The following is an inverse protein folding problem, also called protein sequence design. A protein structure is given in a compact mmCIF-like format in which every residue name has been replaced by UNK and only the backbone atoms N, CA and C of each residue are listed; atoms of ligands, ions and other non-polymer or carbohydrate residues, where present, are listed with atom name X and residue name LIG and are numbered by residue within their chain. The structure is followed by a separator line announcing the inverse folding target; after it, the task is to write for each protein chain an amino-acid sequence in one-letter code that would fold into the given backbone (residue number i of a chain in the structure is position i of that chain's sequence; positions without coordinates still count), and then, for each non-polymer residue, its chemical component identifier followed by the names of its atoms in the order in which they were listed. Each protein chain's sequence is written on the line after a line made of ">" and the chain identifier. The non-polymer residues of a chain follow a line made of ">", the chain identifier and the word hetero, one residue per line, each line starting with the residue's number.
data_IF_059522937143
#
_entry.id   IF_059522937143
#
_cell.length_a   1.000
_cell.length_b   1.000
_cell.length_c   1.000
_cell.angle_alpha   90.00
_cell.angle_beta   90.00
_cell.angle_gamma   90.00
#
_symmetry.space_group_name_H-M   'P 1'
#
loop_
_entity.id
_entity.type
_entity.pdbx_description
1 polymer ?
#
# COMPACT_ATOMS: atom_id res chain seq x y z
N UNK A 1 6.18 -27.90 -23.03
CA UNK A 1 5.00 -27.18 -22.47
C UNK A 1 4.54 -26.23 -22.49
N UNK A 2 3.30 -25.32 -22.92
CA UNK A 2 3.18 -23.81 -23.31
C UNK A 2 4.00 -23.03 -22.31
N UNK A 3 5.43 -22.10 -22.44
CA UNK A 3 5.98 -21.85 -21.75
C UNK A 3 5.61 -20.00 -21.43
N UNK A 4 4.38 -19.80 -21.90
CA UNK A 4 3.90 -18.69 -21.48
C UNK A 4 3.01 -18.64 -20.04
N UNK A 5 3.60 -17.75 -19.06
CA UNK A 5 2.84 -17.21 -18.37
C UNK A 5 1.75 -15.76 -18.36
N UNK A 6 0.83 -15.88 -17.63
CA UNK A 6 0.03 -14.38 -17.72
C UNK A 6 0.47 -14.26 -16.03
N UNK A 7 0.83 -12.73 -16.23
CA UNK A 7 1.43 -12.34 -14.98
C UNK A 7 0.62 -11.22 -14.13
N UNK A 8 -0.15 -10.21 -15.10
CA UNK A 8 -0.80 -9.40 -14.94
C UNK A 8 -2.40 -9.22 -15.60
N UNK A 9 -2.92 -8.56 -15.28
CA UNK A 9 -4.36 -7.94 -15.54
C UNK A 9 -4.95 -7.07 -15.37
N UNK A 10 -5.12 -6.33 -16.21
CA UNK A 10 -6.01 -4.84 -15.99
C UNK A 10 -7.52 -4.65 -16.78
N UNK A 11 -8.14 -4.34 -16.16
CA UNK A 11 -9.95 -3.91 -17.40
C UNK A 11 -9.49 -2.20 -17.07
N UNK A 12 -9.26 -1.80 -18.30
CA UNK A 12 -9.38 -0.13 -18.53
C UNK A 12 -9.95 0.38 -20.12
N UNK A 13 -10.25 1.67 -20.11
CA UNK A 13 -10.33 2.24 -21.46
C UNK A 13 -8.53 3.14 -21.59
N UNK A 14 -8.29 3.19 -22.93
CA UNK A 14 -7.19 3.47 -23.19
C UNK A 14 -7.60 5.17 -24.40
N UNK A 15 -6.68 6.17 -24.03
CA UNK A 15 -6.79 7.53 -24.90
C UNK A 15 -8.21 7.52 -24.93
N UNK A 16 -8.72 8.22 -26.22
CA UNK A 16 -10.16 8.64 -25.82
C UNK A 16 -11.54 7.13 -27.07
N UNK A 17 -10.21 5.61 -26.77
CA UNK A 17 -11.25 5.10 -27.16
C UNK A 17 -12.20 4.69 -26.08
N UNK A 18 -13.81 4.71 -26.71
CA UNK A 18 -14.51 4.29 -25.61
C UNK A 18 -14.73 2.78 -24.65
N UNK A 19 -14.20 1.42 -25.94
CA UNK A 19 -14.02 0.87 -25.45
C UNK A 19 -13.13 0.46 -24.29
N UNK A 20 -13.97 -0.29 -23.37
CA UNK A 20 -13.37 -1.53 -22.31
C UNK A 20 -12.15 -2.51 -23.06
N UNK A 21 -11.41 -2.50 -22.41
CA UNK A 21 -10.15 -3.78 -23.08
C UNK A 21 -9.85 -4.59 -21.75
N UNK A 22 -9.76 -5.55 -21.86
CA UNK A 22 -8.79 -6.71 -20.72
C UNK A 22 -7.55 -6.46 -20.90
N UNK A 23 -6.44 -6.21 -20.63
CA UNK A 23 -4.97 -6.42 -20.92
C UNK A 23 -3.95 -6.83 -20.16
N UNK A 24 -3.58 -8.12 -20.47
CA UNK A 24 -2.63 -9.47 -20.32
C UNK A 24 -1.35 -8.90 -20.53
N UNK A 25 -0.55 -8.82 -19.56
CA UNK A 25 0.68 -8.99 -19.51
C UNK A 25 1.20 -10.26 -19.22
N UNK A 26 2.45 -11.22 -20.12
CA UNK A 26 2.49 -12.26 -19.98
C UNK A 26 4.22 -12.25 -20.04
N UNK A 27 5.09 -13.59 -19.85
CA UNK A 27 6.11 -13.73 -20.11
C UNK A 27 6.32 -15.08 -21.12
N UNK A 28 7.17 -15.26 -21.51
CA UNK A 28 7.53 -16.40 -22.22
C UNK A 28 8.81 -16.98 -21.27
N UNK A 29 8.41 -18.08 -20.36
CA UNK A 29 9.56 -18.74 -19.00
C UNK A 29 10.05 -20.24 -19.62
N UNK A 30 11.25 -20.24 -19.62
CA UNK A 30 11.90 -21.36 -20.31
C UNK A 30 13.14 -21.61 -19.22
N UNK A 31 12.90 -23.08 -18.98
CA UNK A 31 13.56 -23.59 -17.57
C UNK A 31 15.11 -23.30 -17.70
N UNK A 32 15.36 -22.92 -18.77
CA UNK A 32 17.33 -23.13 -19.05
C UNK A 32 17.66 -21.16 -19.07
N UNK A 33 16.78 -20.63 -18.87
CA UNK A 33 16.52 -19.09 -18.61
C UNK A 33 16.29 -18.88 -17.15
N UNK A 34 17.57 -17.63 -16.55
CA UNK A 34 17.93 -17.07 -15.16
C UNK A 34 16.53 -16.37 -15.23
N UNK A 35 15.93 -15.74 -16.44
CA UNK A 35 15.20 -14.56 -16.28
C UNK A 35 14.44 -14.71 -17.82
N UNK A 36 13.06 -14.50 -17.60
CA UNK A 36 12.62 -14.32 -19.02
C UNK A 36 13.01 -13.34 -19.88
N UNK A 37 13.24 -13.35 -21.33
CA UNK A 37 14.01 -11.98 -21.82
C UNK A 37 13.20 -12.00 -23.13
N UNK A 38 11.32 -12.70 -23.09
CA UNK A 38 10.53 -12.10 -23.92
C UNK A 38 9.21 -12.66 -23.29
N UNK A 39 8.29 -11.53 -23.36
CA UNK A 39 6.70 -11.77 -23.09
C UNK A 39 5.83 -10.67 -24.01
N UNK A 40 4.76 -10.13 -23.80
CA UNK A 40 4.10 -9.77 -24.84
C UNK A 40 3.05 -9.38 -24.10
N UNK A 41 2.18 -8.05 -24.45
CA UNK A 41 0.92 -7.30 -23.37
C UNK A 41 -0.12 -7.57 -24.26
N UNK A 42 -1.11 -7.90 -24.45
CA UNK A 42 -2.30 -8.57 -25.13
C UNK A 42 -3.59 -8.17 -24.79
N UNK A 43 -4.35 -7.22 -25.36
CA UNK A 43 -5.77 -6.51 -25.66
C UNK A 43 -6.32 -7.39 -26.00
N UNK A 44 -7.61 -7.63 -25.02
CA UNK A 44 -8.61 -8.12 -25.25
C UNK A 44 -9.81 -7.76 -25.42
N UNK A 45 -10.91 -7.58 -26.51
CA UNK A 45 -12.00 -6.84 -25.70
C UNK A 45 -13.47 -7.67 -25.87
N UNK A 46 -14.00 -7.99 -24.58
CA UNK A 46 -15.35 -8.76 -24.58
C UNK A 46 -16.41 -8.15 -25.22
N UNK A 47 -17.08 -8.99 -26.10
CA UNK A 47 -18.53 -8.15 -26.53
C UNK A 47 -19.12 -9.54 -26.81
N UNK A 48 -20.71 -9.48 -26.79
CA UNK A 48 -21.44 -10.91 -27.43
C UNK A 48 -21.01 -12.06 -26.88
N UNK A 49 -20.66 -12.31 -25.68
CA UNK A 49 -20.45 -13.38 -25.25
C UNK A 49 -18.84 -14.03 -25.75
N UNK A 50 -18.38 -12.96 -26.36
CA UNK A 50 -16.81 -13.75 -27.49
C UNK A 50 -15.67 -12.59 -26.84
N UNK A 51 -14.60 -13.20 -26.05
CA UNK A 51 -13.21 -12.43 -26.18
C UNK A 51 -12.58 -12.18 -27.69
N UNK A 52 -12.37 -11.23 -27.62
CA UNK A 52 -11.54 -11.17 -29.27
C UNK A 52 -10.51 -10.15 -28.78
N UNK A 53 -9.35 -11.22 -29.05
CA UNK A 53 -7.94 -10.28 -29.38
C UNK A 53 -7.69 -8.58 -30.53
N UNK A 54 -7.62 -7.88 -29.52
CA UNK A 54 -7.56 -6.62 -30.63
C UNK A 54 -6.29 -6.25 -31.02
N UNK A 55 -5.43 -5.90 -30.12
CA UNK A 55 -4.24 -5.84 -30.39
C UNK A 55 -3.11 -6.58 -29.64
N UNK A 56 -1.82 -6.56 -29.76
CA UNK A 56 -0.36 -7.25 -29.23
C UNK A 56 0.71 -6.55 -29.35
N UNK A 57 1.62 -6.12 -28.07
CA UNK A 57 2.61 -5.57 -28.19
C UNK A 57 3.70 -6.87 -27.38
N UNK A 58 4.92 -7.36 -28.43
CA UNK A 58 5.93 -7.80 -28.09
C UNK A 58 7.00 -7.09 -27.17
N UNK A 59 7.15 -7.82 -26.22
CA UNK A 59 8.13 -7.19 -24.79
C UNK A 59 9.71 -7.62 -24.78
N UNK A 60 10.07 -7.24 -24.50
CA UNK A 60 11.89 -7.75 -24.14
C UNK A 60 12.06 -8.30 -22.39
N UNK A 61 11.18 -9.09 -22.37
CA UNK A 61 11.05 -9.47 -20.39
C UNK A 61 9.36 -10.05 -20.32
N UNK A 62 9.62 -9.97 -18.81
CA UNK A 62 8.36 -10.49 -18.32
C UNK A 62 7.78 -9.24 -17.95
N UNK A 63 5.99 -9.34 -18.24
CA UNK A 63 5.18 -8.13 -17.68
C UNK A 63 4.83 -8.45 -16.40
N UNK A 64 5.19 -7.92 -15.40
CA UNK A 64 4.74 -8.15 -14.07
C UNK A 64 3.84 -7.22 -13.05
N UNK A 65 3.71 -5.86 -13.84
CA UNK A 65 2.66 -5.58 -12.62
C UNK A 65 1.83 -4.43 -14.21
N UNK A 66 0.79 -3.90 -14.49
CA UNK A 66 0.28 -3.50 -15.38
C UNK A 66 -1.05 -2.20 -14.48
N UNK A 67 -1.13 -1.13 -14.93
CA UNK A 67 -1.62 0.08 -14.35
C UNK A 67 -2.20 1.06 -15.26
N UNK A 68 -3.34 1.43 -15.31
CA UNK A 68 -3.87 2.57 -15.98
C UNK A 68 -3.36 4.23 -15.54
N UNK A 69 -2.67 4.83 -16.67
CA UNK A 69 -2.63 6.14 -16.09
C UNK A 69 -2.54 7.24 -17.51
N UNK A 70 -3.51 7.98 -16.65
CA UNK A 70 -4.14 9.01 -17.43
C UNK A 70 -4.43 8.95 -18.71
N UNK A 71 -5.54 7.53 -19.15
CA UNK A 71 -5.34 6.89 -20.53
C UNK A 71 -4.34 6.51 -21.23
N UNK A 72 -3.11 6.36 -20.24
CA UNK A 72 -2.44 5.47 -20.95
C UNK A 72 -1.99 4.25 -20.54
N UNK A 73 -1.25 3.07 -20.67
CA UNK A 73 -0.96 2.08 -20.83
C UNK A 73 0.72 2.27 -19.33
N UNK A 74 0.65 2.29 -18.46
CA UNK A 74 1.72 1.64 -17.78
C UNK A 74 2.27 0.61 -17.32
N UNK A 75 3.67 0.04 -17.67
CA UNK A 75 4.09 -1.21 -17.64
C UNK A 75 5.16 -1.46 -16.96
N UNK A 76 5.44 -2.73 -16.22
CA UNK A 76 7.20 -2.91 -15.80
C UNK A 76 6.93 -4.29 -16.27
N UNK A 77 8.26 -3.89 -16.87
CA UNK A 77 8.69 -5.09 -17.49
C UNK A 77 10.03 -5.24 -17.41
N UNK A 78 11.03 -6.41 -16.51
CA UNK A 78 11.78 -6.63 -15.97
C UNK A 78 12.23 -5.43 -14.50
N UNK A 79 13.96 -4.79 -15.67
CA UNK A 79 14.06 -3.76 -14.04
C UNK A 79 13.56 -2.10 -14.84
N UNK A 80 12.36 -2.66 -15.92
CA UNK A 80 12.35 -1.23 -16.97
C UNK A 80 10.82 -1.04 -16.24
N UNK A 81 10.58 0.35 -16.23
CA UNK A 81 9.25 0.78 -16.42
C UNK A 81 8.62 1.51 -17.44
N UNK A 82 7.75 1.56 -18.10
CA UNK A 82 7.51 2.17 -19.00
C UNK A 82 5.53 2.06 -19.82
N UNK A 83 5.74 3.69 -20.23
CA UNK A 83 4.94 4.23 -20.94
C UNK A 83 4.12 4.02 -22.31
N UNK A 84 3.14 3.61 -22.15
CA UNK A 84 2.32 2.88 -23.92
C UNK A 84 1.11 3.63 -23.90
N UNK A 85 1.30 4.89 -25.15
CA UNK A 85 -0.15 5.23 -25.33
C UNK A 85 -0.55 4.28 -26.27
N UNK A 86 -1.83 4.52 -26.43
CA UNK A 86 -2.90 4.07 -27.44
C UNK A 86 -3.08 4.73 -28.24
N UNK A 87 -2.89 4.18 -29.68
CA UNK A 87 -2.91 4.96 -30.70
C UNK A 87 -4.32 4.60 -31.54
N UNK A 88 -4.19 5.48 -32.58
CA UNK A 88 -5.98 5.86 -33.59
C UNK A 88 -6.05 3.98 -34.14
N UNK A 89 -4.82 3.35 -34.70
CA UNK A 89 -4.76 2.44 -35.23
C UNK A 89 -5.08 1.60 -34.50
N UNK A 90 -4.98 1.59 -33.23
CA UNK A 90 -5.49 0.30 -31.83
C UNK A 90 -3.83 -0.27 -31.64
N UNK A 91 -2.59 0.51 -31.40
CA UNK A 91 -1.58 -0.21 -31.23
C UNK A 91 -0.75 0.60 -30.14
N UNK A 92 -0.35 -0.38 -29.04
CA UNK A 92 0.54 0.62 -28.12
C UNK A 92 1.86 0.56 -28.74
N UNK A 93 2.20 2.33 -28.67
CA UNK A 93 3.64 3.23 -28.75
C UNK A 93 4.42 3.32 -27.48
N UNK A 94 5.15 3.00 -27.79
CA UNK A 94 6.22 3.36 -26.61
C UNK A 94 6.34 4.43 -26.55
N UNK A 95 6.23 5.57 -25.34
CA UNK A 95 6.50 7.17 -25.05
C UNK A 95 7.34 6.92 -24.24
N UNK A 96 8.06 6.67 -22.91
CA UNK A 96 8.54 6.72 -22.31
C UNK A 96 9.05 5.96 -21.46
N UNK A 97 10.55 5.93 -20.64
CA UNK A 97 11.10 4.52 -20.21
C UNK A 97 12.18 4.82 -18.85
N UNK A 98 11.91 4.59 -17.87
CA UNK A 98 12.10 4.20 -16.99
C UNK A 98 13.81 3.10 -16.63
N UNK A 99 14.46 3.11 -15.90
CA UNK A 99 15.75 2.13 -16.36
C UNK A 99 16.46 1.58 -14.91
N UNK A 100 16.08 2.36 -13.43
CA UNK A 100 16.82 2.23 -12.37
C UNK A 100 16.60 1.89 -11.31
N UNK A 101 15.72 0.36 -11.79
CA UNK A 101 15.17 -0.71 -10.93
C UNK A 101 16.23 -1.82 -11.12
N UNK A 102 16.24 -2.65 -10.33
CA UNK A 102 16.66 -4.04 -10.05
C UNK A 102 15.30 -4.81 -10.73
N UNK A 103 14.32 -5.46 -10.15
CA UNK A 103 12.93 -5.42 -10.68
C UNK A 103 12.39 -5.00 -10.62
N UNK A 104 11.21 -4.20 -11.22
CA UNK A 104 9.97 -3.77 -10.71
C UNK A 104 8.78 -4.74 -10.82
N UNK A 105 8.19 -4.94 -9.58
CA UNK A 105 7.46 -6.09 -9.39
C UNK A 105 5.75 -5.04 -9.14
N UNK A 106 5.94 -4.36 -8.42
CA UNK A 106 4.89 -3.54 -8.27
C UNK A 106 4.54 -2.25 -9.00
N UNK A 107 3.44 -1.77 -9.11
CA UNK A 107 3.09 -0.57 -9.26
C UNK A 107 1.57 -0.01 -9.17
N UNK A 108 1.52 1.41 -8.85
CA UNK A 108 0.40 2.13 -7.83
C UNK A 108 0.72 3.09 -8.84
N UNK A 109 -0.59 3.92 -9.14
CA UNK A 109 -0.56 5.37 -9.90
C UNK A 109 -1.44 6.22 -8.90
N UNK A 110 -1.11 7.68 -9.05
CA UNK A 110 -2.05 8.55 -8.32
C UNK A 110 -1.63 9.95 -9.12
N UNK A 111 -2.84 10.58 -9.60
CA UNK A 111 -2.75 11.49 -10.53
C UNK A 111 -1.38 11.42 -11.32
N UNK A 112 -0.30 12.29 -11.39
CA UNK A 112 0.96 12.17 -12.38
C UNK A 112 2.08 11.48 -11.56
N UNK A 113 1.52 10.83 -10.45
CA UNK A 113 2.50 9.91 -9.74
C UNK A 113 3.03 8.20 -9.73
N UNK A 114 3.46 8.06 -9.73
CA UNK A 114 3.72 6.54 -9.96
C UNK A 114 4.38 5.99 -8.67
N UNK A 115 4.00 5.03 -8.09
CA UNK A 115 5.08 4.28 -7.06
C UNK A 115 5.03 2.88 -7.86
N UNK A 116 6.77 2.93 -7.34
CA UNK A 116 7.39 1.78 -8.02
C UNK A 116 7.84 0.62 -6.66
N UNK A 117 7.23 -0.64 -6.55
CA UNK A 117 8.08 -1.60 -5.89
C UNK A 117 9.10 -2.67 -6.48
N UNK A 118 10.02 -2.18 -6.11
CA UNK A 118 11.26 -2.88 -6.53
C UNK A 118 11.38 -4.86 -5.73
N UNK A 119 11.81 -5.49 -6.35
CA UNK A 119 12.29 -6.96 -5.51
C UNK A 119 13.18 -5.90 -4.37
N UNK A 120 14.28 -5.70 -4.59
CA UNK A 120 15.06 -5.69 -3.31
C UNK A 120 15.34 -4.07 -2.79
N UNK A 121 15.18 -3.22 -4.26
CA UNK A 121 15.60 -2.00 -3.99
C UNK A 121 13.85 -0.58 -3.03
N UNK A 122 13.19 -1.64 -2.58
CA UNK A 122 12.23 -1.02 -1.44
C UNK A 122 11.13 -0.07 -2.70
N UNK A 123 11.06 1.60 -2.39
CA UNK A 123 10.01 2.13 -2.92
C UNK A 123 10.96 3.30 -3.89
N UNK A 124 10.18 3.29 -5.44
CA UNK A 124 10.78 4.53 -5.60
C UNK A 124 9.02 5.17 -6.55
N UNK A 125 9.73 6.85 -6.64
CA UNK A 125 8.59 7.23 -6.59
C UNK A 125 8.80 8.37 -7.81
N UNK A 126 8.38 8.29 -9.11
CA UNK A 126 8.94 8.65 -10.38
C UNK A 126 7.00 9.64 -10.14
N UNK A 127 7.50 10.85 -11.27
CA UNK A 127 6.61 11.77 -11.63
C UNK A 127 6.58 11.25 -13.30
N UNK A 128 5.23 11.62 -13.62
CA UNK A 128 5.29 11.91 -15.05
C UNK A 128 5.04 13.37 -15.63
N UNK A 129 6.30 13.83 -16.32
CA UNK A 129 6.50 15.25 -16.94
C UNK A 129 5.60 15.55 -18.16
N UNK A 130 4.58 15.52 -18.39
CA UNK A 130 3.47 15.48 -19.52
C UNK A 130 3.98 16.37 -20.83
N UNK A 131 4.53 17.56 -20.10
CA UNK A 131 5.26 18.66 -21.44
C UNK A 131 6.21 17.99 -21.85
N UNK A 132 7.54 16.88 -21.44
CA UNK A 132 8.69 16.52 -21.37
C UNK A 132 8.54 15.53 -22.29
N UNK A 133 7.20 14.77 -21.77
CA UNK A 133 7.44 13.23 -22.38
C UNK A 133 8.18 12.27 -21.59
N UNK A 134 8.50 11.94 -20.38
CA UNK A 134 9.75 11.51 -19.40
C UNK A 134 9.19 11.19 -18.10
N UNK A 135 9.72 10.13 -17.64
CA UNK A 135 9.75 10.30 -15.89
C UNK A 135 10.45 11.09 -15.56
N UNK A 136 10.72 11.61 -14.20
CA UNK A 136 11.24 12.08 -13.17
C UNK A 136 11.73 11.26 -11.92
N UNK A 137 12.49 10.73 -11.55
CA UNK A 137 12.44 10.10 -10.18
C UNK A 137 12.76 11.41 -8.75
N UNK A 138 11.46 11.22 -8.35
CA UNK A 138 11.23 12.59 -7.29
C UNK A 138 12.04 12.10 -6.31
N UNK A 139 11.90 10.59 -5.69
CA UNK A 139 11.72 9.91 -4.19
C UNK A 139 12.58 8.82 -4.14
N UNK A 140 13.35 8.49 -3.39
CA UNK A 140 13.88 6.92 -3.37
C UNK A 140 13.98 6.39 -1.91
N UNK A 141 13.17 5.25 -1.47
CA UNK A 141 13.64 4.78 -0.20
C UNK A 141 14.92 3.84 -0.40
N UNK A 142 16.27 4.03 0.36
CA UNK A 142 17.37 3.68 0.10
C UNK A 142 17.20 2.57 1.14
N UNK A 143 16.74 1.90 1.79
CA UNK A 143 16.44 0.62 2.77
C UNK A 143 16.71 -0.43 1.40
N UNK A 144 17.38 -1.39 1.87
CA UNK A 144 16.74 -3.16 1.17
C UNK A 144 15.56 -3.69 1.45
N UNK A 145 14.70 -3.34 1.10
CA UNK A 145 13.39 -3.42 1.40
C UNK A 145 12.96 -4.83 0.24
N UNK A 146 12.58 -6.24 0.79
CA UNK A 146 12.63 -7.27 -0.45
C UNK A 146 10.72 -7.01 -0.32
N UNK A 147 10.53 -6.52 -1.24
CA UNK A 147 8.49 -6.01 -1.39
C UNK A 147 7.75 -7.32 -1.72
N UNK A 148 6.53 -6.80 -1.08
CA UNK A 148 5.46 -7.93 -1.34
C UNK A 148 4.02 -7.38 -1.85
N UNK A 149 4.31 -5.77 -1.41
CA UNK A 149 2.83 -5.21 -1.97
C UNK A 149 3.02 -3.53 -1.70
N UNK A 150 2.86 -2.88 -2.40
CA UNK A 150 2.70 -1.73 -2.47
C UNK A 150 1.17 -1.18 -2.34
N UNK A 151 1.04 0.26 -1.73
CA UNK A 151 0.21 1.13 -1.82
C UNK A 151 0.41 2.50 -1.44
N UNK A 152 -0.37 3.80 -2.68
CA UNK A 152 -0.04 5.04 -1.99
C UNK A 152 -1.27 4.87 -1.59
N UNK A 153 -1.22 6.08 -0.17
CA UNK A 153 -2.17 6.36 1.24
C UNK A 153 -3.06 7.60 0.50
N UNK A 154 -1.96 8.73 0.44
CA UNK A 154 -2.13 9.90 0.89
C UNK A 154 -0.76 10.38 -0.55
N UNK A 155 -1.06 12.16 -0.83
CA UNK A 155 0.23 12.67 -2.18
C UNK A 155 1.87 12.52 -1.43
N UNK A 156 1.70 12.42 -0.32
CA UNK A 156 2.76 12.48 0.41
C UNK A 156 3.61 11.03 1.24
N UNK A 157 2.81 10.56 1.12
CA UNK A 157 2.38 8.74 1.96
C UNK A 157 2.32 7.89 1.17
N UNK A 158 3.08 6.68 1.12
CA UNK A 158 3.31 5.62 0.56
C UNK A 158 3.63 4.13 1.72
N UNK A 159 2.84 3.07 1.52
CA UNK A 159 2.82 2.06 2.36
C UNK A 159 3.54 1.34 1.65
N UNK A 160 4.54 0.59 2.42
CA UNK A 160 5.34 -0.89 1.77
C UNK A 160 4.64 -2.26 2.45
N UNK A 161 4.94 -3.35 2.05
CA UNK A 161 5.08 -4.61 2.69
C UNK A 161 6.01 -5.31 2.38
N UNK A 162 7.07 -5.93 3.13
CA UNK A 162 8.54 -6.90 2.60
C UNK A 162 7.88 -8.24 3.43
N UNK A 163 8.70 -8.73 2.93
CA UNK A 163 9.38 -10.12 2.86
C UNK A 163 9.36 -11.02 4.21
N UNK A 164 9.56 -9.74 5.45
CA UNK A 164 9.98 -10.45 6.66
C UNK A 164 8.85 -10.03 7.46
N UNK A 165 7.32 -9.74 6.76
CA UNK A 165 6.14 -10.03 7.23
C UNK A 165 5.94 -8.45 7.85
N UNK A 166 6.71 -7.46 7.95
CA UNK A 166 6.72 -5.92 8.22
C UNK A 166 6.16 -5.48 7.33
N UNK A 167 5.18 -4.16 7.94
CA UNK A 167 4.57 -3.41 7.20
C UNK A 167 5.65 -1.67 7.73
N UNK A 168 5.52 -0.95 6.07
CA UNK A 168 6.13 0.12 6.70
C UNK A 168 5.47 1.32 5.89
N UNK A 169 6.05 2.60 6.74
CA UNK A 169 5.25 3.86 5.61
C UNK A 169 6.58 4.71 5.56
N UNK A 170 6.34 5.14 4.30
CA UNK A 170 7.75 5.84 3.68
C UNK A 170 7.16 7.58 3.45
N UNK A 171 7.66 8.71 3.84
CA UNK A 171 6.94 9.80 3.67
C UNK A 171 7.97 10.43 2.42
N UNK A 172 7.63 11.40 1.62
CA UNK A 172 8.39 12.00 1.06
C UNK A 172 8.48 13.57 1.77
N UNK A 173 9.90 13.79 2.22
CA UNK A 173 9.97 15.40 2.37
C UNK A 173 9.80 16.63 1.24
N UNK A 174 8.82 17.34 1.33
CA UNK A 174 8.37 18.47 0.43
C UNK A 174 8.71 19.60 0.70
N UNK A 175 8.82 19.62 2.05
CA UNK A 175 9.60 20.72 2.82
C UNK A 175 11.10 20.87 3.13
N UNK A 176 11.54 20.10 2.35
CA UNK A 176 13.68 19.94 2.74
C UNK A 176 13.68 21.06 1.93
N UNK A 177 14.83 21.79 2.30
CA UNK A 177 15.66 22.81 1.47
C UNK A 177 16.25 22.11 0.66
N UNK A 178 17.47 21.08 0.40
CA UNK A 178 18.04 20.52 -0.46
C UNK A 178 17.29 19.58 -0.89
N UNK A 179 18.19 19.48 -2.36
CA UNK A 179 17.86 18.24 -3.02
C UNK A 179 18.07 16.79 -2.96
N UNK A 180 18.85 16.98 -2.36
CA UNK A 180 19.41 15.22 -1.85
C UNK A 180 18.30 15.24 -0.63
N UNK A 181 17.87 15.82 0.10
CA UNK A 181 17.08 15.54 1.15
C UNK A 181 15.52 15.37 0.37
N UNK A 182 14.90 15.90 -0.61
CA UNK A 182 13.60 15.53 -1.19
C UNK A 182 13.87 14.57 -2.15
N UNK A 183 15.21 13.92 -2.14
CA UNK A 183 14.87 12.81 -3.22
C UNK A 183 15.06 11.73 -2.55
N UNK A 184 15.18 11.70 -0.84
CA UNK A 184 15.37 10.49 0.37
C UNK A 184 13.81 10.07 0.53
N UNK A 185 13.32 9.43 0.20
CA UNK A 185 12.21 9.25 1.48
C UNK A 185 12.38 8.66 3.20
N UNK A 186 11.58 9.11 3.47
CA UNK A 186 12.53 8.77 5.51
C UNK A 186 10.84 7.36 5.56
N UNK A 187 11.62 6.28 6.44
CA UNK A 187 10.53 5.78 6.87
C UNK A 187 10.02 6.15 7.90
N UNK A 188 8.76 6.69 8.30
CA UNK A 188 7.98 7.24 9.30
C UNK A 188 7.32 6.29 10.16
N UNK A 189 6.62 5.35 9.59
CA UNK A 189 6.17 4.43 10.09
C UNK A 189 6.50 2.96 10.09
N UNK A 190 6.74 1.82 10.81
CA UNK A 190 7.23 0.46 10.91
C UNK A 190 6.56 -0.04 11.93
N UNK A 191 5.96 -1.99 11.44
CA UNK A 191 5.12 -2.15 11.88
C UNK A 191 5.22 -4.03 11.85
N UNK A 192 5.23 -4.59 13.01
CA UNK A 192 5.19 -6.18 12.22
C UNK A 192 4.04 -6.62 12.24
N UNK A 193 3.56 -7.08 10.96
CA UNK A 193 2.20 -7.46 11.18
C UNK A 193 2.23 -9.26 11.30
N UNK A 194 3.17 -9.61 11.33
CA UNK A 194 3.34 -11.37 11.57
C UNK A 194 2.71 -11.94 10.37
N UNK A 195 2.59 -11.07 9.13
CA UNK A 195 2.23 -12.69 8.20
C UNK A 195 2.42 -12.01 6.40
N UNK A 196 2.35 -12.74 5.43
CA UNK A 196 2.88 -11.83 4.32
C UNK A 196 1.66 -11.41 3.52
N UNK A 197 1.91 -10.15 3.21
CA UNK A 197 0.50 -9.28 2.57
C UNK A 197 1.03 -9.46 0.54
N UNK A 198 -0.13 -9.89 -0.05
CA UNK A 198 0.11 -10.18 -1.40
C UNK A 198 -0.61 -8.95 -2.18
N UNK A 199 -1.64 -8.05 -1.57
CA UNK A 199 -2.13 -7.21 -2.00
C UNK A 199 -2.72 -6.14 -1.43
N UNK A 200 -2.54 -4.63 -1.49
CA UNK A 200 -3.46 -3.75 -1.08
C UNK A 200 -4.31 -3.31 -2.21
N UNK A 201 -5.56 -3.30 -2.00
CA UNK A 201 -6.82 -2.55 -2.48
C UNK A 201 -7.23 -1.21 -1.90
N UNK A 202 -7.03 -0.19 -2.36
CA UNK A 202 -8.45 1.08 -1.58
C UNK A 202 -9.98 0.27 -2.05
N UNK A 203 -10.56 0.82 -0.77
CA UNK A 203 -12.22 0.39 -0.70
C UNK A 203 -12.47 0.17 1.13
N UNK A 204 -13.67 -0.07 1.07
CA UNK A 204 -14.17 -0.54 2.22
C UNK A 204 -15.67 -1.59 2.41
N UNK A 205 -15.60 -2.36 3.39
CA UNK A 205 -16.64 -3.22 3.46
C UNK A 205 -17.89 -2.65 3.89
N UNK A 206 -18.33 -1.61 4.83
CA UNK A 206 -18.73 -1.03 5.02
C UNK A 206 -19.32 -0.08 4.37
N UNK A 207 -20.65 0.20 4.76
CA UNK A 207 -21.91 1.02 4.24
C UNK A 207 -21.14 2.72 4.66
N UNK A 208 -20.56 3.03 3.61
CA UNK A 208 -20.01 4.46 3.98
C UNK A 208 -21.26 5.64 3.61
N UNK A 209 -22.02 5.34 4.34
CA UNK A 209 -23.02 6.60 4.57
C UNK A 209 -22.24 8.18 4.85
N UNK A 210 -22.21 8.48 3.91
CA UNK A 210 -21.96 9.99 3.77
C UNK A 210 -22.57 11.25 4.13
N UNK A 211 -22.16 11.43 5.41
CA UNK A 211 -22.65 12.23 6.78
C UNK A 211 -22.89 11.40 8.64
N UNK A 212 -22.55 10.62 8.27
CA UNK A 212 -22.28 9.76 9.78
C UNK A 212 -20.77 9.30 9.97
N UNK A 213 -19.71 9.63 9.46
CA UNK A 213 -18.30 9.21 10.54
C UNK A 213 -18.18 9.99 11.75
N UNK A 214 -18.55 9.46 12.73
CA UNK A 214 -18.15 9.70 13.95
C UNK A 214 -16.54 9.64 13.67
N UNK A 215 -16.05 8.98 13.25
CA UNK A 215 -14.85 8.38 13.21
C UNK A 215 -13.96 9.22 12.30
N UNK A 216 -12.50 10.06 13.28
CA UNK A 216 -11.78 10.54 12.67
C UNK A 216 -10.86 9.63 11.69
N UNK A 217 -11.26 8.77 10.83
CA UNK A 217 -10.32 8.09 10.36
C UNK A 217 -10.34 8.53 8.57
N UNK A 218 -9.05 8.52 8.01
CA UNK A 218 -8.87 9.27 6.57
C UNK A 218 -9.06 7.84 5.71
N UNK A 219 -9.26 7.63 4.25
CA UNK A 219 -8.79 6.72 3.80
C UNK A 219 -9.58 5.52 4.32
N UNK A 220 -9.07 4.52 3.13
CA UNK A 220 -9.24 2.95 3.71
C UNK A 220 -8.72 1.92 2.65
N UNK A 221 -7.58 1.22 2.97
CA UNK A 221 -6.91 0.70 2.37
C UNK A 221 -6.91 -1.20 3.02
N UNK A 222 -8.11 -2.00 2.28
CA UNK A 222 -7.76 -3.11 2.68
C UNK A 222 -6.70 -4.07 2.15
N UNK A 223 -5.98 -5.00 2.65
CA UNK A 223 -5.11 -6.25 2.61
C UNK A 223 -5.55 -7.41 2.49
N UNK A 224 -4.61 -7.99 1.78
CA UNK A 224 -4.86 -9.64 1.89
C UNK A 224 -3.62 -10.39 1.58
N UNK A 225 -3.56 -11.11 3.06
CA UNK A 225 -2.53 -12.61 3.14
C UNK A 225 -2.62 -13.42 2.68
N UNK A 226 -0.85 -14.14 2.58
CA UNK A 226 -0.62 -15.94 2.07
C UNK A 226 -1.26 -16.51 3.05
N UNK A 227 -1.50 -16.44 4.64
CA UNK A 227 -2.46 -17.10 5.62
C UNK A 227 -4.05 -16.78 5.24
N UNK A 228 -4.63 -16.02 4.27
CA UNK A 228 -5.94 -15.47 4.30
C UNK A 228 -6.53 -14.89 5.45
N UNK A 229 -5.23 -14.22 6.18
CA UNK A 229 -6.41 -12.70 6.65
C UNK A 229 -6.60 -12.00 5.47
N UNK A 230 -7.62 -10.96 5.77
CA UNK A 230 -7.73 -9.49 5.29
C UNK A 230 -8.15 -8.73 6.84
N UNK A 231 -6.98 -7.72 6.32
CA UNK A 231 -6.96 -6.31 7.20
C UNK A 231 -6.79 -5.11 6.60
N UNK A 232 -7.29 -4.25 7.59
CA UNK A 232 -7.05 -2.82 6.88
C UNK A 232 -6.44 -1.99 7.57
N UNK A 233 -5.82 -0.64 6.71
CA UNK A 233 -5.09 0.10 6.55
C UNK A 233 -5.73 1.37 6.59
N UNK A 234 -5.80 2.28 7.87
CA UNK A 234 -6.28 3.43 7.70
C UNK A 234 -5.77 5.11 8.04
N UNK A 235 -5.85 6.34 7.74
CA UNK A 235 -4.89 6.85 8.82
C UNK A 235 -5.63 7.79 9.78
N UNK A 236 -5.22 8.06 10.48
CA UNK A 236 -5.86 8.60 11.50
C UNK A 236 -4.82 10.28 11.88
N UNK A 237 -5.38 11.59 12.25
CA UNK A 237 -5.14 12.56 12.73
C UNK A 237 -3.81 12.60 14.07
N UNK A 238 -2.98 13.33 14.20
CA UNK A 238 -1.66 13.06 14.98
C UNK A 238 -2.16 12.94 16.08
N UNK A 239 -2.78 13.66 16.89
CA UNK A 239 -3.74 13.85 18.50
C UNK A 239 -3.81 12.64 18.40
N UNK A 240 -5.06 11.55 17.61
CA UNK A 240 -5.78 10.94 18.08
C UNK A 240 -4.97 9.74 18.04
N UNK A 241 -3.57 9.53 17.40
CA UNK A 241 -2.62 8.65 16.92
C UNK A 241 -2.03 8.99 18.97
N UNK A 242 -1.53 9.82 19.31
CA UNK A 242 -0.84 10.12 20.44
C UNK A 242 -1.91 9.27 21.61
N UNK A 243 -3.21 9.82 21.41
CA UNK A 243 -4.05 9.23 22.39
C UNK A 243 -3.80 7.72 22.10
N UNK A 244 -4.58 7.28 21.15
CA UNK A 244 -4.78 5.71 20.99
C UNK A 244 -3.30 4.88 20.89
N UNK A 245 -1.71 5.59 21.02
CA UNK A 245 -0.59 4.89 21.20
C UNK A 245 -0.71 4.79 23.20
N UNK A 246 -1.14 6.05 23.70
CA UNK A 246 -1.29 5.72 25.65
C UNK A 246 -2.22 4.52 25.56
N UNK A 247 -3.25 4.97 24.84
CA UNK A 247 -4.34 3.77 25.42
C UNK A 247 -3.67 2.22 25.04
N UNK A 248 -2.58 1.78 24.10
CA UNK A 248 -2.23 0.61 23.88
C UNK A 248 -1.07 0.12 24.69
N UNK A 249 -0.24 1.26 25.35
CA UNK A 249 0.53 1.45 26.08
C UNK A 249 -0.05 0.99 27.37
N UNK A 250 -1.56 1.19 27.93
CA UNK A 250 -1.95 1.33 29.22
C UNK A 250 -2.54 -0.55 28.92
N UNK A 251 -3.07 -0.79 27.83
CA UNK A 251 -3.86 -1.87 27.41
C UNK A 251 -2.12 -3.36 27.74
N UNK A 252 -1.65 -2.80 27.13
CA UNK A 252 -0.31 -4.10 27.41
C UNK A 252 0.19 -4.18 28.61
N UNK A 253 -0.07 -3.28 29.67
CA UNK A 253 0.37 -3.21 31.11
C UNK A 253 -0.87 -4.14 31.54
N UNK A 254 -2.11 -4.16 31.36
CA UNK A 254 -3.32 -4.96 31.96
C UNK A 254 -3.63 -5.96 31.16
N UNK A 255 -3.20 -6.17 30.07
CA UNK A 255 -3.48 -7.59 29.10
C UNK A 255 -2.57 -8.52 29.59
N UNK A 256 -2.73 -10.25 30.26
CA UNK A 256 -1.90 -10.89 30.12
C UNK A 256 -1.52 -11.56 28.78
N UNK A 257 -0.37 -11.37 28.36
CA UNK A 257 -0.15 -11.92 26.83
C UNK A 257 0.38 -13.34 26.92
N UNK A 258 -0.48 -14.15 26.38
CA UNK A 258 -0.17 -15.94 25.99
C UNK A 258 0.92 -16.29 26.24
N UNK A 259 2.04 -16.66 27.22
CA UNK A 259 3.41 -17.18 26.96
C UNK A 259 4.28 -15.62 27.33
N UNK A 260 3.53 -14.77 27.56
CA UNK A 260 4.45 -13.88 28.43
C UNK A 260 5.30 -13.19 27.76
N UNK A 261 4.62 -12.79 25.89
CA UNK A 261 5.44 -11.85 25.18
C UNK A 261 4.85 -10.68 25.51
N UNK A 262 6.19 -10.03 24.85
CA UNK A 262 5.80 -8.43 25.10
C UNK A 262 5.13 -7.89 23.53
N UNK A 263 4.27 -7.08 23.57
CA UNK A 263 3.71 -6.84 22.62
C UNK A 263 4.38 -5.76 21.80
N UNK A 264 4.90 -4.96 22.45
CA UNK A 264 6.51 -3.99 21.91
C UNK A 264 7.20 -5.30 21.03
N UNK A 265 7.55 -6.00 21.57
CA UNK A 265 8.61 -7.13 21.03
C UNK A 265 8.35 -7.61 20.20
N UNK A 266 6.96 -7.93 19.70
CA UNK A 266 5.69 -8.91 18.95
C UNK A 266 5.63 -7.82 17.83
N UNK A 267 5.35 -6.38 17.85
CA UNK A 267 5.20 -5.31 16.60
C UNK A 267 6.45 -4.72 16.06
N UNK A 268 7.51 -4.94 17.29
CA UNK A 268 8.92 -4.53 16.86
C UNK A 268 9.49 -4.81 15.14
N UNK A 269 9.38 -3.73 14.42
CA UNK A 269 10.01 -4.24 13.08
C UNK A 269 11.36 -5.14 12.84
N UNK A 270 10.93 -6.36 12.72
CA UNK A 270 12.14 -7.27 12.98
C UNK A 270 12.92 -8.03 11.09
N UNK A 271 13.81 -7.59 10.63
CA UNK A 271 14.51 -8.13 9.59
C UNK A 271 16.14 -8.91 9.75
N UNK A 272 16.29 -9.56 9.40
CA UNK A 272 17.82 -10.01 9.37
C UNK A 272 18.68 -8.62 9.52
N UNK A 273 18.93 -7.56 9.39
CA UNK A 273 19.76 -6.64 9.52
C UNK A 273 19.46 -6.05 10.17
N UNK A 274 17.95 -5.33 10.64
CA UNK A 274 17.46 -4.51 11.52
C UNK A 274 16.37 -4.94 12.40
N UNK A 275 16.74 -4.71 13.55
CA UNK A 275 15.35 -4.55 14.62
C UNK A 275 14.99 -3.04 15.30
N UNK A 276 14.02 -2.82 15.00
CA UNK A 276 13.35 -1.34 15.46
C UNK A 276 11.82 -1.56 15.81
N UNK A 277 11.79 0.06 16.55
CA UNK A 277 10.42 -0.41 17.53
C UNK A 277 9.68 0.22 16.47
N UNK A 278 8.00 -0.40 17.32
CA UNK A 278 7.24 0.43 16.23
C UNK A 278 6.86 1.52 16.98
N UNK A 279 6.47 1.95 15.51
CA UNK A 279 6.36 3.37 15.38
C UNK A 279 5.42 3.82 14.33
N UNK A 280 4.87 4.66 14.18
CA UNK A 280 3.57 5.36 13.42
C UNK A 280 2.57 4.48 13.33
N UNK A 281 2.49 3.32 13.94
CA UNK A 281 1.38 2.08 13.80
C UNK A 281 0.13 2.07 14.83
N UNK A 282 -0.53 1.86 15.28
CA UNK A 282 -1.24 1.32 16.13
C UNK A 282 -2.14 0.07 15.94
N UNK A 283 -1.71 -0.82 16.64
CA UNK A 283 -2.44 -1.97 16.87
C UNK A 283 -3.64 -2.29 16.57
N UNK A 284 -4.61 -1.70 16.05
CA UNK A 284 -6.34 -2.37 15.76
C UNK A 284 -6.43 -3.17 16.95
N UNK A 285 -6.28 -4.44 16.74
CA UNK A 285 -7.00 -5.82 17.41
C UNK A 285 -6.26 -5.36 18.90
N UNK A 286 -5.01 -4.59 19.35
CA UNK A 286 -5.22 -4.67 20.70
C UNK A 286 -6.37 -3.93 21.27
N UNK A 287 -6.23 -2.31 20.30
CA UNK A 287 -7.30 -1.33 20.49
C UNK A 287 -8.85 -1.76 20.92
N UNK A 288 -9.14 -2.85 20.04
CA UNK A 288 -10.58 -3.23 20.32
C UNK A 288 -10.70 -4.35 20.89
N UNK A 289 -9.54 -5.49 21.41
CA UNK A 289 -9.53 -6.13 22.90
C UNK A 289 -9.92 -5.27 23.91
N UNK A 290 -9.84 -4.25 23.98
CA UNK A 290 -10.76 -3.28 25.42
C UNK A 290 -11.61 -3.45 25.74
N UNK A 291 -12.99 -3.60 24.38
CA UNK A 291 -14.43 -3.56 24.98
C UNK A 291 -14.43 -4.87 25.46
N UNK A 292 -13.85 -6.47 25.63
CA UNK A 292 -13.48 -7.75 25.95
C UNK A 292 -13.18 -7.58 27.30
N UNK A 293 -12.91 -6.56 27.93
CA UNK A 293 -12.05 -6.08 29.31
C UNK A 293 -13.21 -6.08 30.64
N UNK A 294 -12.49 -6.87 31.40
CA UNK A 294 -14.10 -6.60 32.40
C UNK A 294 -14.17 -5.34 33.39
N UNK A 295 -14.88 -4.66 33.85
CA UNK A 295 -15.08 -3.28 34.25
C UNK A 295 -14.33 -2.79 34.84
N UNK A 296 -13.42 -3.93 36.12
CA UNK A 296 -12.35 -3.47 36.86
C UNK A 296 -11.41 -2.96 36.24
N UNK A 297 -11.25 -3.97 35.10
CA UNK A 297 -9.77 -3.89 34.32
C UNK A 297 -10.33 -2.38 33.16
N UNK A 298 -11.65 -2.18 32.84
CA UNK A 298 -11.42 -0.90 31.90
C UNK A 298 -11.29 0.00 32.49
N UNK A 299 -12.12 0.33 34.08
CA UNK A 299 -11.31 1.68 34.83
C UNK A 299 -9.56 1.11 35.37
N UNK A 300 -9.32 0.52 35.35
CA UNK A 300 -7.60 0.03 35.57
C UNK A 300 -7.12 1.04 34.68
N UNK A 301 -7.47 0.65 32.75
CA UNK A 301 -7.20 0.81 31.79
C UNK A 301 -7.30 2.96 31.88
N UNK A 302 -8.91 3.41 32.00
CA UNK A 302 -9.15 4.70 31.61
C UNK A 302 -8.26 5.45 32.88
N UNK A 303 -8.44 5.22 34.05
CA UNK A 303 -7.20 5.76 35.31
C UNK A 303 -6.14 6.86 34.34
N UNK A 304 -6.59 8.42 35.02
CA UNK A 304 -5.29 9.09 34.04
C UNK A 304 -5.09 9.15 33.28
N UNK A 305 -5.59 8.56 32.22
CA UNK A 305 -5.89 8.79 30.77
C UNK A 305 -6.57 10.23 30.48
N UNK A 306 -5.97 11.05 29.54
CA UNK A 306 -6.37 12.41 29.35
C UNK A 306 -7.21 12.33 27.64
N UNK A 307 -9.11 13.19 27.96
CA UNK A 307 -8.84 13.33 26.07
C UNK A 307 -9.40 14.77 26.62
N UNK A 308 -9.31 15.23 24.97
CA UNK A 308 -10.25 16.64 24.93
C UNK A 308 -11.14 16.43 25.01
N UNK A 309 -12.40 17.44 25.60
CA UNK A 309 -13.49 17.44 25.73
C UNK A 309 -13.91 18.52 24.41
N UNK A 310 -15.20 18.83 24.48
CA UNK A 310 -15.80 19.28 23.07
C UNK A 310 -15.06 20.65 22.80
N UNK A 311 -14.81 21.79 23.97
CA UNK A 311 -14.05 22.84 24.53
C UNK A 311 -12.69 22.94 24.41
N UNK A 312 -11.87 21.59 23.71
CA UNK A 312 -10.76 21.59 23.87
C UNK A 312 -10.02 21.37 24.95
N UNK A 313 -10.37 21.63 25.92
CA UNK A 313 -10.05 21.57 27.38
C UNK A 313 -9.94 19.90 27.67
N UNK A 314 -8.75 19.25 28.01
CA UNK A 314 -8.14 18.38 28.65
C UNK A 314 -8.84 18.01 30.29
N UNK A 315 -9.74 16.66 30.05
CA UNK A 315 -10.36 15.89 31.14
C UNK A 315 -9.50 14.44 31.35
N UNK A 316 -10.09 14.20 32.17
CA UNK A 316 -9.99 12.19 32.65
C UNK A 316 -11.17 11.66 31.41
N UNK A 317 -10.66 10.40 31.10
CA UNK A 317 -11.55 9.80 30.12
C UNK A 317 -11.59 8.96 31.09
N UNK A 318 -13.56 8.75 31.05
CA UNK A 318 -14.32 7.82 31.72
C UNK A 318 -14.32 6.86 30.83
N UNK A 319 -14.75 5.30 31.38
CA UNK A 319 -14.47 3.83 30.99
C UNK A 319 -16.10 4.43 29.67
N UNK A 320 -16.88 5.12 29.68
CA UNK A 320 -17.38 5.45 28.54
C UNK A 320 -17.32 6.00 27.62
N UNK A 321 -16.04 7.00 27.71
CA UNK A 321 -16.04 7.85 27.20
C UNK A 321 -14.94 6.69 26.13
N UNK A 322 -14.00 5.78 26.53
CA UNK A 322 -13.77 4.93 25.46
C UNK A 322 -14.15 4.38 25.24
N UNK A 323 -15.28 3.33 26.04
CA UNK A 323 -16.05 2.19 24.92
C UNK A 323 -16.30 3.24 24.13
N UNK A 324 -17.38 4.29 24.11
CA UNK A 324 -17.91 4.94 22.60
C UNK A 324 -17.04 5.18 21.71
N UNK A 325 -15.51 5.50 21.85
CA UNK A 325 -14.30 5.68 21.04
C UNK A 325 -14.13 4.25 19.81
N UNK A 326 -14.01 3.30 20.89
CA UNK A 326 -13.49 1.93 20.31
C UNK A 326 -14.71 1.24 19.58
N UNK A 327 -15.88 1.33 20.27
CA UNK A 327 -17.09 1.04 19.18
C UNK A 327 -16.71 2.02 17.88
N UNK A 328 -16.73 2.89 17.97
CA UNK A 328 -17.03 4.04 17.07
C UNK A 328 -15.63 3.20 15.81
N UNK A 329 -14.64 3.26 16.19
CA UNK A 329 -13.45 2.75 15.48
C UNK A 329 -14.21 0.99 15.21
N UNK A 330 -14.56 0.05 15.93
CA UNK A 330 -14.91 -1.27 15.47
C UNK A 330 -15.61 -1.06 14.17
N UNK A 331 -16.56 0.18 13.56
CA UNK A 331 -17.57 0.41 12.62
C UNK A 331 -16.57 0.33 11.14
N UNK A 332 -15.66 0.51 11.09
CA UNK A 332 -14.69 0.80 10.09
C UNK A 332 -14.35 -0.93 9.13
N UNK A 333 -14.73 -1.55 9.72
CA UNK A 333 -14.26 -2.78 9.01
C UNK A 333 -15.44 -3.73 9.45
#
# INVERSE_FOLDING_TARGET
>A
MPTEYALSLISTKLGEDPTSYYIVGTALVHPDETEPKMGRILLYHWSDGKLTQVAEKEIKGSCYSLTEFNGKLLASINSTVRLFEWTAEKELRLECSHFNNIIALYLKSKGDFILVGDLMRSLTLLQYKTMEGCFEEIARDYNPNWMTAIEILDDDTFLGAENCFNLFVCQKDSAATSEDERQQMQEVGQFHLGDMVNVFRHGSLVMQNLGESSTPTQGCVLFGTVSGAIGLVTQIPFIFYEFLRNLEDRLTSVIKSVGKIEHNFWRSFNTELKIEQCEGFIDGDLIESFLDLSPDKMAEVASGLMIDDPSGMKKEATVDDLVKIVEDLTRIH
#
